data_IF_449628946997
#
_entry.id   IF_449628946997
#
_cell.length_a   1.000
_cell.length_b   1.000
_cell.length_c   1.000
_cell.angle_alpha   90.00
_cell.angle_beta   90.00
_cell.angle_gamma   90.00
#
_symmetry.space_group_name_H-M   'P 1'
#
loop_
_entity.id
_entity.type
_entity.pdbx_description
1 polymer ?
#
# COMPACT_ATOMS: atom_id res chain seq x y z
N UNK A 1 64.15 46.96 13.52
CA UNK A 1 63.07 47.41 14.07
C UNK A 1 61.45 46.74 13.43
N UNK A 2 60.97 46.07 14.26
CA UNK A 2 60.01 45.93 14.74
C UNK A 2 58.88 45.35 14.18
N UNK A 3 57.96 43.92 13.97
CA UNK A 3 57.10 43.53 15.16
C UNK A 3 55.96 43.67 13.97
N UNK A 4 54.81 43.06 13.92
CA UNK A 4 54.28 42.01 14.55
C UNK A 4 53.14 41.56 14.06
N UNK A 5 52.56 40.06 13.89
CA UNK A 5 51.29 39.84 14.18
C UNK A 5 50.31 39.64 12.59
N UNK A 6 49.75 39.02 12.31
CA UNK A 6 48.77 38.59 12.84
C UNK A 6 47.57 37.21 11.71
N UNK A 7 47.72 36.03 12.65
CA UNK A 7 47.02 34.48 12.25
C UNK A 7 46.00 34.89 11.49
N UNK A 8 44.95 34.89 10.67
CA UNK A 8 43.28 34.12 10.44
C UNK A 8 43.69 33.23 9.18
N UNK A 9 43.50 31.34 9.51
CA UNK A 9 43.10 30.86 9.26
C UNK A 9 41.24 30.90 9.11
N UNK A 10 40.93 30.75 7.43
CA UNK A 10 39.97 30.67 6.82
C UNK A 10 40.04 29.37 6.54
N UNK A 11 39.09 28.17 7.34
CA UNK A 11 38.88 27.38 7.02
C UNK A 11 37.42 27.22 6.46
N UNK A 12 37.77 26.75 4.81
CA UNK A 12 37.18 27.13 4.36
C UNK A 12 35.69 25.58 4.72
N UNK A 13 34.66 26.53 4.63
CA UNK A 13 33.21 25.78 4.97
C UNK A 13 33.33 24.74 3.82
N UNK A 14 33.53 23.19 4.22
CA UNK A 14 32.71 22.42 3.48
C UNK A 14 30.92 22.22 4.10
N UNK A 15 30.62 22.94 3.19
CA UNK A 15 28.82 22.90 3.10
C UNK A 15 28.07 22.00 2.44
N UNK A 16 28.72 20.71 3.33
CA UNK A 16 27.84 19.59 2.96
C UNK A 16 26.62 19.86 2.87
N UNK A 17 26.28 19.51 1.63
CA UNK A 17 24.48 19.51 1.30
C UNK A 17 24.27 17.99 1.93
N UNK A 18 24.23 18.02 3.62
CA UNK A 18 22.82 17.58 3.76
C UNK A 18 21.76 16.87 2.75
N UNK A 19 21.54 16.29 1.66
CA UNK A 19 20.51 15.64 1.23
C UNK A 19 19.86 15.13 2.55
N UNK A 20 18.84 15.53 2.70
CA UNK A 20 17.76 14.68 3.31
C UNK A 20 17.24 13.77 2.91
N UNK A 21 18.21 12.76 2.72
CA UNK A 21 17.93 10.99 2.12
C UNK A 21 15.98 11.10 2.20
N UNK A 22 15.33 10.62 1.47
CA UNK A 22 14.11 10.58 0.84
C UNK A 22 13.58 9.13 2.35
N UNK A 23 12.94 9.41 3.47
CA UNK A 23 12.79 8.11 3.98
C UNK A 23 12.42 6.65 3.18
N UNK A 24 13.02 6.05 3.67
CA UNK A 24 12.88 4.54 3.17
C UNK A 24 11.39 4.42 3.17
N UNK A 25 10.46 4.17 2.04
CA UNK A 25 9.92 3.25 2.08
C UNK A 25 10.03 2.33 2.08
N UNK A 26 9.49 1.37 3.21
CA UNK A 26 9.87 0.08 3.17
C UNK A 26 10.53 -1.12 1.57
N UNK A 27 11.62 -1.09 1.27
CA UNK A 27 11.84 -1.44 -0.33
C UNK A 27 10.83 -2.94 -0.69
N UNK A 28 10.15 -3.02 -0.89
CA UNK A 28 9.74 -4.20 -1.62
C UNK A 28 10.28 -5.00 -2.56
N UNK A 29 10.94 -6.34 -2.33
CA UNK A 29 11.66 -6.96 -3.65
C UNK A 29 10.60 -7.07 -4.43
N UNK A 30 11.54 -7.50 -5.40
CA UNK A 30 10.92 -7.62 -6.31
C UNK A 30 10.05 -9.04 -6.81
N UNK A 31 10.43 -9.81 -5.56
CA UNK A 31 9.17 -10.58 -5.33
C UNK A 31 9.14 -11.02 -3.91
N UNK A 32 7.83 -10.81 -3.59
CA UNK A 32 7.39 -11.50 -1.90
C UNK A 32 5.95 -12.38 -2.17
N UNK A 33 5.71 -12.26 -0.73
CA UNK A 33 4.67 -13.29 -0.28
C UNK A 33 3.77 -12.77 0.61
N UNK A 34 2.42 -12.95 0.69
CA UNK A 34 1.93 -12.57 1.99
C UNK A 34 0.95 -13.78 2.21
N UNK A 35 1.30 -14.56 3.87
CA UNK A 35 1.08 -15.45 3.47
C UNK A 35 -0.25 -15.57 4.47
N UNK A 36 -1.55 -15.87 4.33
CA UNK A 36 -2.92 -16.07 4.66
C UNK A 36 -2.69 -16.86 6.00
N UNK A 37 -3.89 -17.27 7.17
CA UNK A 37 -4.11 -17.88 8.14
C UNK A 37 -4.78 -19.14 7.93
N UNK A 38 -4.24 -20.01 8.73
CA UNK A 38 -4.39 -21.74 8.50
C UNK A 38 -5.84 -22.29 7.73
N UNK A 39 -6.99 -21.72 8.46
CA UNK A 39 -8.12 -21.96 8.25
C UNK A 39 -8.71 -21.30 7.24
N UNK A 40 -8.21 -20.56 6.34
CA UNK A 40 -8.55 -20.17 4.92
C UNK A 40 -8.30 -20.76 3.99
N UNK A 41 -9.33 -21.04 2.72
CA UNK A 41 -9.51 -21.47 1.90
C UNK A 41 -8.37 -20.81 0.97
N UNK A 42 -7.74 -19.47 1.14
CA UNK A 42 -6.78 -19.32 0.82
C UNK A 42 -5.25 -18.79 1.45
N UNK A 43 -4.47 -19.47 0.53
CA UNK A 43 -3.28 -19.75 1.43
C UNK A 43 -2.04 -18.97 1.23
N UNK A 44 -1.87 -18.01 0.58
CA UNK A 44 -1.28 -17.19 0.14
C UNK A 44 -1.61 -16.38 -1.15
N UNK A 45 -1.24 -15.04 -1.11
CA UNK A 45 -0.71 -13.81 -2.07
C UNK A 45 0.83 -13.62 -2.56
N UNK A 46 1.01 -14.29 -4.31
CA UNK A 46 2.51 -13.89 -4.20
C UNK A 46 2.47 -12.49 -4.86
N UNK A 47 3.35 -11.51 -5.25
CA UNK A 47 3.49 -10.62 -5.61
C UNK A 47 5.31 -10.67 -6.60
N UNK A 48 5.38 -10.91 -7.65
CA UNK A 48 6.16 -10.85 -8.58
C UNK A 48 6.12 -9.76 -9.52
N UNK A 49 7.50 -9.24 -10.07
CA UNK A 49 8.02 -8.19 -10.81
C UNK A 49 8.38 -9.30 -12.12
N UNK A 50 7.84 -9.02 -13.07
CA UNK A 50 8.45 -9.61 -14.89
C UNK A 50 9.60 -9.98 -15.41
N UNK A 51 10.31 -8.30 -15.05
CA UNK A 51 11.99 -8.36 -15.45
C UNK A 51 12.65 -8.47 -14.34
N UNK A 52 12.00 -8.52 -12.91
CA UNK A 52 13.08 -8.79 -11.66
C UNK A 52 13.28 -7.35 -10.99
N UNK A 53 13.02 -6.07 -11.69
CA UNK A 53 13.14 -4.65 -11.35
C UNK A 53 12.07 -4.24 -10.90
N UNK A 54 11.95 -3.81 -9.65
CA UNK A 54 10.85 -2.70 -9.32
C UNK A 54 10.34 -1.75 -9.41
N UNK A 55 11.06 -0.75 -10.59
CA UNK A 55 11.31 0.17 -11.09
C UNK A 55 10.24 0.33 -12.42
N UNK A 56 10.16 -0.99 -13.29
CA UNK A 56 9.62 -1.05 -14.03
C UNK A 56 7.75 -1.17 -14.14
N UNK A 57 7.34 -1.14 -13.15
CA UNK A 57 6.15 -1.47 -12.51
C UNK A 57 5.63 -2.46 -12.72
N UNK A 58 5.42 -3.72 -13.32
CA UNK A 58 5.12 -4.97 -14.00
C UNK A 58 5.10 -6.20 -12.99
N UNK A 59 4.46 -6.12 -11.91
CA UNK A 59 4.57 -7.33 -11.45
C UNK A 59 3.43 -7.58 -11.70
N UNK A 60 3.38 -9.04 -11.23
CA UNK A 60 1.67 -9.90 -11.42
C UNK A 60 1.77 -10.32 -9.87
N UNK A 61 0.72 -10.28 -9.67
CA UNK A 61 -0.75 -10.39 -8.43
C UNK A 61 -0.96 -12.28 -8.96
N UNK A 62 -0.30 -13.29 -7.81
CA UNK A 62 -1.40 -14.57 -7.97
C UNK A 62 -1.72 -14.82 -6.81
N UNK A 63 -3.45 -15.44 -6.18
CA UNK A 63 -3.71 -16.30 -5.32
C UNK A 63 -3.38 -17.39 -5.56
N UNK A 64 -2.90 -18.11 -4.65
CA UNK A 64 -2.53 -19.52 -4.35
C UNK A 64 -4.00 -20.05 -3.56
N UNK A 65 -4.37 -20.91 -3.98
CA UNK A 65 -5.09 -21.55 -2.95
C UNK A 65 -4.65 -22.93 -2.48
N UNK A 66 -5.53 -23.25 -1.22
CA UNK A 66 -5.10 -24.59 -0.51
C UNK A 66 -5.25 -25.64 -1.28
N UNK A 67 -6.14 -25.32 -2.28
CA UNK A 67 -6.39 -26.93 -2.95
C UNK A 67 -5.19 -27.23 -4.33
N UNK A 68 -3.80 -26.13 -3.65
CA UNK A 68 -3.35 -25.95 -5.46
C UNK A 68 -3.74 -25.36 -7.12
N UNK A 69 -4.71 -25.11 -6.73
CA UNK A 69 -5.37 -24.05 -7.43
C UNK A 69 -4.67 -22.79 -7.18
N UNK A 70 -4.06 -22.22 -8.62
CA UNK A 70 -3.34 -20.97 -8.77
C UNK A 70 -4.54 -19.69 -9.44
N UNK A 71 -4.65 -18.47 -9.07
CA UNK A 71 -4.90 -17.41 -9.83
C UNK A 71 -4.40 -16.20 -10.08
N UNK A 72 -4.51 -15.81 -11.71
CA UNK A 72 -3.52 -14.40 -11.68
C UNK A 72 -4.62 -13.63 -11.21
N UNK A 73 -4.40 -12.55 -10.80
CA UNK A 73 -5.38 -10.99 -10.92
C UNK A 73 -5.25 -10.44 -11.69
N UNK A 74 -6.03 -10.11 -12.45
CA UNK A 74 -6.48 -9.19 -13.27
C UNK A 74 -5.97 -7.54 -13.04
N UNK A 75 -5.19 -7.32 -12.63
CA UNK A 75 -4.88 -6.09 -11.66
C UNK A 75 -3.34 -5.65 -12.76
N UNK A 76 -3.53 -4.45 -12.86
CA UNK A 76 -2.34 -3.23 -13.66
C UNK A 76 -0.90 -4.05 -13.35
N UNK A 77 -0.06 -3.88 -14.06
CA UNK A 77 1.16 -3.68 -13.51
C UNK A 77 1.78 -2.37 -12.56
N UNK A 78 1.92 -2.73 -11.50
CA UNK A 78 2.79 -1.90 -10.78
C UNK A 78 3.87 -2.47 -9.28
N UNK A 79 4.35 -1.49 -8.88
CA UNK A 79 5.71 -1.98 -8.12
C UNK A 79 4.43 -2.07 -6.32
N UNK A 80 3.89 -3.69 -6.27
CA UNK A 80 3.12 -3.64 -5.18
C UNK A 80 3.89 -3.83 -3.90
N UNK A 81 3.67 -3.19 -2.87
CA UNK A 81 4.23 -3.10 -1.45
C UNK A 81 4.18 -4.23 -0.66
N UNK A 82 5.13 -4.58 0.47
CA UNK A 82 4.39 -5.56 1.41
C UNK A 82 4.47 -3.91 3.27
N UNK A 83 3.24 -3.53 3.45
CA UNK A 83 2.86 -3.06 4.29
C UNK A 83 2.42 -3.94 5.73
N UNK A 84 2.92 -4.01 6.80
CA UNK A 84 2.42 -4.61 8.05
C UNK A 84 1.32 -3.95 8.76
N UNK A 85 1.04 -2.09 8.35
CA UNK A 85 0.13 -1.78 8.74
C UNK A 85 -0.92 -2.04 8.20
N UNK A 86 -1.51 -2.94 7.73
CA UNK A 86 -2.96 -3.21 7.28
C UNK A 86 -3.31 -4.18 7.98
N UNK A 87 -2.15 -5.44 8.02
CA UNK A 87 -2.21 -6.86 8.38
C UNK A 87 -2.46 -6.99 10.16
N UNK A 88 -1.94 -5.74 10.40
CA UNK A 88 -1.45 -5.64 12.15
C UNK A 88 -2.63 -5.58 13.25
N UNK A 89 -4.14 -5.59 12.56
CA UNK A 89 -5.52 -5.07 13.07
C UNK A 89 -6.64 -5.82 12.38
N UNK A 90 -6.34 -7.33 12.80
CA UNK A 90 -7.66 -8.65 12.61
C UNK A 90 -7.45 -8.64 10.94
N UNK A 91 -6.34 -8.32 10.06
CA UNK A 91 -5.97 -8.67 9.20
C UNK A 91 -5.28 -10.58 8.78
N UNK A 92 -6.06 -11.22 8.47
CA UNK A 92 -5.80 -12.57 7.96
C UNK A 92 -4.63 -12.96 7.16
N UNK A 93 -4.27 -11.85 6.97
CA UNK A 93 -3.21 -12.13 5.63
C UNK A 93 -1.91 -11.38 6.03
N UNK A 94 -0.29 -12.03 6.30
CA UNK A 94 0.70 -10.92 6.29
C UNK A 94 0.91 -10.07 5.10
N UNK A 95 1.61 -8.62 5.78
CA UNK A 95 2.19 -7.79 4.66
C UNK A 95 0.66 -7.24 3.64
N UNK A 96 -0.64 -7.08 3.61
CA UNK A 96 -1.78 -6.61 3.00
C UNK A 96 -2.69 -6.51 4.03
N UNK A 97 -3.88 -5.50 3.34
CA UNK A 97 -5.03 -5.82 4.17
C UNK A 97 -5.63 -7.31 3.62
N UNK A 98 -6.31 -8.04 4.78
CA UNK A 98 -6.82 -8.74 3.97
C UNK A 98 -7.68 -9.34 5.35
N UNK A 99 -9.10 -9.11 5.03
CA UNK A 99 -10.33 -9.26 5.93
C UNK A 99 -11.51 -9.80 5.56
N UNK A 100 -11.80 -10.87 6.31
CA UNK A 100 -12.74 -12.07 6.01
C UNK A 100 -14.51 -11.48 6.41
N UNK A 101 -15.08 -10.86 5.44
CA UNK A 101 -16.42 -10.85 5.62
C UNK A 101 -17.59 -11.94 5.69
N UNK A 102 -18.37 -11.61 6.06
CA UNK A 102 -19.75 -12.51 6.18
C UNK A 102 -19.87 -13.21 4.85
N UNK A 103 -20.67 -14.03 4.98
CA UNK A 103 -21.21 -14.90 3.15
C UNK A 103 -19.91 -15.73 2.94
N UNK A 104 -18.36 -15.97 3.25
CA UNK A 104 -17.36 -16.21 2.92
C UNK A 104 -16.99 -15.57 2.15
N UNK A 105 -16.60 -14.04 2.20
CA UNK A 105 -16.14 -13.00 1.60
C UNK A 105 -14.93 -12.84 2.14
N UNK A 106 -13.37 -13.29 1.33
CA UNK A 106 -13.14 -12.24 1.56
C UNK A 106 -12.14 -11.17 1.15
N UNK A 107 -12.30 -10.19 1.74
CA UNK A 107 -11.98 -8.60 0.91
C UNK A 107 -10.54 -8.31 0.91
N UNK A 108 -9.21 -8.09 0.09
CA UNK A 108 -8.25 -8.05 0.11
C UNK A 108 -7.68 -6.53 -0.54
N UNK A 109 -6.85 -5.96 0.19
CA UNK A 109 -6.31 -4.48 -0.14
C UNK A 109 -4.91 -4.06 0.01
N UNK A 110 -4.43 -4.30 -1.34
CA UNK A 110 -3.14 -4.57 -2.12
C UNK A 110 -2.62 -2.80 -1.95
N UNK A 111 -1.31 -2.48 -1.10
CA UNK A 111 -1.22 -1.34 -1.64
C UNK A 111 0.19 -1.38 -2.97
N UNK A 112 0.29 -0.21 -3.53
CA UNK A 112 1.38 -0.10 -4.39
C UNK A 112 1.36 1.35 -4.82
N UNK A 113 3.03 1.40 -5.13
CA UNK A 113 3.71 2.62 -5.20
C UNK A 113 3.07 3.75 -5.98
N UNK A 114 2.03 4.64 -5.49
CA UNK A 114 2.07 5.95 -6.43
C UNK A 114 3.23 6.88 -6.88
N UNK A 115 4.28 6.72 -6.76
CA UNK A 115 5.48 7.43 -6.96
C UNK A 115 5.50 8.22 -8.39
N UNK A 116 5.62 9.42 -8.43
CA UNK A 116 6.65 10.31 -6.92
C UNK A 116 5.44 10.57 -6.17
N UNK A 117 4.21 10.53 -6.11
CA UNK A 117 3.00 10.90 -5.12
C UNK A 117 3.12 9.78 -3.99
N UNK A 118 1.50 9.72 -3.75
CA UNK A 118 1.64 9.03 -2.15
C UNK A 118 1.06 7.27 -2.81
N UNK A 119 1.36 6.26 -2.17
CA UNK A 119 0.92 5.15 -3.01
C UNK A 119 -0.36 5.01 -2.38
N UNK A 120 -0.62 3.56 -3.71
CA UNK A 120 -2.10 3.66 -3.92
C UNK A 120 -2.42 2.35 -3.37
N UNK A 121 -3.86 2.67 -3.42
CA UNK A 121 -5.13 0.88 -3.11
C UNK A 121 -5.74 0.41 -3.95
N UNK A 122 -5.72 -0.78 -4.42
CA UNK A 122 -6.25 -1.74 -4.78
C UNK A 122 -6.97 -2.65 -4.11
N UNK A 123 -8.38 -2.99 -4.63
CA UNK A 123 -9.14 -3.93 -3.48
C UNK A 123 -9.35 -5.14 -4.63
N UNK A 124 -10.12 -6.13 -3.73
CA UNK A 124 -10.05 -7.65 -4.73
C UNK A 124 -11.13 -8.49 -3.79
N UNK A 125 -11.99 -8.74 -4.32
CA UNK A 125 -13.19 -9.35 -3.51
C UNK A 125 -13.29 -11.03 -3.46
N UNK A 126 -13.34 -11.91 -3.42
CA UNK A 126 -13.02 -13.11 -3.20
C UNK A 126 -14.10 -13.93 -2.39
N UNK A 127 -14.12 -14.40 -3.13
CA UNK A 127 -15.41 -16.19 -2.88
C UNK A 127 -14.88 -17.45 -1.69
N UNK A 128 -14.09 -17.55 -0.89
CA UNK A 128 -13.48 -18.28 -0.44
C UNK A 128 -14.31 -19.90 -0.43
N UNK A 129 -15.21 -20.43 -0.58
CA UNK A 129 -16.35 -21.23 -0.87
C UNK A 129 -16.69 -21.70 -1.94
N UNK A 130 -16.15 -20.66 -3.49
CA UNK A 130 -16.12 -20.92 -4.43
C UNK A 130 -14.58 -20.76 -5.30
N UNK A 131 -13.85 -20.24 -4.66
CA UNK A 131 -12.81 -19.78 -4.71
C UNK A 131 -12.23 -18.88 -6.17
N UNK A 132 -13.27 -17.99 -5.92
CA UNK A 132 -13.45 -17.42 -7.59
C UNK A 132 -12.96 -15.40 -7.33
N UNK A 133 -12.93 -14.83 -8.29
CA UNK A 133 -12.26 -13.40 -8.05
C UNK A 133 -13.92 -13.15 -8.32
N UNK A 134 -14.34 -12.13 -7.28
CA UNK A 134 -15.93 -12.07 -7.11
C UNK A 134 -15.99 -10.40 -7.64
N UNK A 135 -14.61 -9.56 -7.44
CA UNK A 135 -14.49 -8.28 -8.36
C UNK A 135 -13.17 -7.32 -7.82
N UNK A 136 -13.04 -7.11 -8.70
CA UNK A 136 -11.22 -5.93 -8.45
C UNK A 136 -11.50 -5.11 -8.99
N UNK A 137 -11.21 -4.19 -8.08
CA UNK A 137 -10.99 -2.01 -8.15
C UNK A 137 -9.40 -1.90 -8.11
N UNK A 138 -9.21 -1.78 -9.43
CA UNK A 138 -7.33 -1.85 -9.50
C UNK A 138 -6.64 -0.10 -8.52
N UNK A 139 -7.90 0.61 -8.23
CA UNK A 139 -7.37 1.87 -7.82
C UNK A 139 -9.12 2.20 -6.93
N UNK A 140 -8.72 2.45 -5.56
CA UNK A 140 -9.27 2.70 -4.93
C UNK A 140 -9.50 4.15 -3.54
N UNK A 141 -8.19 4.59 -4.51
CA UNK A 141 -8.00 6.16 -3.35
C UNK A 141 -6.30 5.97 -3.20
N UNK A 142 -5.68 6.33 -2.41
CA UNK A 142 -4.38 6.97 -2.33
C UNK A 142 -4.05 6.88 -0.51
N UNK A 143 -3.68 6.60 0.21
CA UNK A 143 -2.43 6.15 1.51
C UNK A 143 -2.47 7.61 1.98
N UNK A 144 -3.27 7.39 2.83
CA UNK A 144 -2.92 9.02 3.90
C UNK A 144 -1.36 8.59 4.66
N UNK A 145 -0.39 9.42 4.75
CA UNK A 145 0.67 9.34 5.49
C UNK A 145 0.52 9.00 6.82
N UNK A 146 -0.44 9.40 7.44
CA UNK A 146 -1.25 8.96 8.90
C UNK A 146 -2.28 7.78 9.03
N UNK A 147 -1.01 6.62 8.62
CA UNK A 147 -1.50 5.34 7.72
C UNK A 147 -2.60 4.64 9.34
N UNK A 148 -4.14 4.18 8.95
CA UNK A 148 -4.83 4.06 9.81
C UNK A 148 -5.85 2.97 9.19
N UNK A 149 -6.02 1.91 9.44
CA UNK A 149 -7.02 0.86 9.50
C UNK A 149 -8.01 0.44 10.75
N UNK A 150 -8.92 0.16 10.09
CA UNK A 150 -9.90 -0.40 10.79
C UNK A 150 -10.46 -1.47 10.52
N UNK A 151 -10.53 -2.77 10.98
CA UNK A 151 -11.66 -3.84 10.88
C UNK A 151 -13.06 -3.84 11.43
N UNK A 152 -13.96 -4.13 10.82
CA UNK A 152 -15.35 -4.02 11.12
C UNK A 152 -15.90 -5.14 10.42
N UNK A 153 -17.45 -5.81 11.01
CA UNK A 153 -17.66 -7.32 10.95
C UNK A 153 -17.86 -6.77 9.28
N UNK A 154 -18.47 -6.30 8.74
CA UNK A 154 -19.13 -5.78 7.36
C UNK A 154 -17.99 -5.16 5.79
N UNK A 155 -17.03 -4.31 7.00
CA UNK A 155 -16.13 -3.63 6.24
C UNK A 155 -14.98 -3.47 6.25
N UNK A 156 -13.64 -2.96 5.80
CA UNK A 156 -12.95 -2.59 5.89
C UNK A 156 -12.41 -0.94 6.07
N UNK A 157 -11.85 -0.10 6.53
CA UNK A 157 -12.01 0.96 6.73
C UNK A 157 -10.72 1.35 6.56
N UNK A 158 -10.24 2.37 5.72
CA UNK A 158 -9.06 2.91 5.74
C UNK A 158 -9.21 4.75 5.88
N UNK A 159 -7.49 5.11 6.38
CA UNK A 159 -8.03 6.75 6.42
C UNK A 159 -6.63 7.06 5.59
N UNK A 160 -7.43 7.60 4.23
CA UNK A 160 -6.92 7.89 2.98
C UNK A 160 -7.28 9.47 2.64
N UNK A 161 -6.34 9.76 1.40
CA UNK A 161 -6.35 10.72 1.33
C UNK A 161 -7.95 10.93 -0.04
N UNK A 162 -8.97 11.67 0.56
CA UNK A 162 -9.81 12.29 -0.17
C UNK A 162 -9.38 13.67 -0.77
N UNK A 163 -8.77 14.44 -0.68
CA UNK A 163 -8.64 15.76 -1.31
C UNK A 163 -7.82 16.29 -1.61
N UNK A 164 -7.32 16.85 -2.31
CA UNK A 164 -5.98 17.77 -2.65
C UNK A 164 -6.48 18.77 -2.59
N UNK A 165 -5.78 19.87 -1.68
CA UNK A 165 -6.60 21.38 -1.70
C UNK A 165 -5.04 22.06 -2.09
N UNK A 166 -5.50 22.57 -3.04
CA UNK A 166 -4.39 23.90 -3.94
C UNK A 166 -5.10 25.88 -3.42
N UNK A 167 -3.95 25.56 -2.16
CA UNK A 167 -4.53 26.84 -1.78
C UNK A 167 -3.63 28.15 -2.96
N UNK A 168 -4.33 29.23 -2.70
CA UNK A 168 -3.91 30.36 -3.61
C UNK A 168 -2.13 30.77 -3.35
N UNK A 169 -1.66 30.38 -2.55
CA UNK A 169 -0.12 30.72 -2.08
C UNK A 169 0.62 29.68 -2.82
N UNK A 170 -0.36 28.62 -3.48
CA UNK A 170 0.60 27.86 -4.14
C UNK A 170 0.79 26.19 -3.48
N UNK A 171 0.27 26.43 -2.12
CA UNK A 171 0.53 25.21 -1.21
C UNK A 171 -0.16 24.28 -1.35
N UNK A 172 0.23 22.92 -1.34
CA UNK A 172 -0.49 21.70 -1.63
C UNK A 172 -1.06 21.18 -0.07
N UNK A 173 -2.33 21.22 0.38
CA UNK A 173 -2.76 20.50 1.73
C UNK A 173 -3.34 19.46 1.35
N UNK A 174 -3.18 17.69 1.98
CA UNK A 174 -3.78 17.20 1.90
C UNK A 174 -4.86 16.72 2.62
N UNK A 175 -6.37 16.66 2.52
CA UNK A 175 -7.59 16.74 3.27
C UNK A 175 -7.65 14.76 3.32
N UNK A 176 -7.06 14.24 3.93
CA UNK A 176 -7.61 12.65 4.48
C UNK A 176 -8.98 12.90 5.22
N UNK A 177 -9.73 11.42 5.20
CA UNK A 177 -10.82 11.01 5.74
C UNK A 177 -10.56 9.53 5.94
N UNK A 178 -11.88 8.78 6.37
CA UNK A 178 -11.81 7.35 6.60
C UNK A 178 -12.92 7.31 5.02
N UNK A 179 -12.32 5.76 4.90
CA UNK A 179 -12.62 5.22 3.70
C UNK A 179 -13.25 4.03 4.04
N UNK A 180 -14.56 3.89 3.87
CA UNK A 180 -15.03 2.44 4.06
C UNK A 180 -15.41 1.40 2.66
N UNK A 181 -14.71 0.31 2.58
CA UNK A 181 -14.38 -0.38 1.60
C UNK A 181 -15.25 -1.33 2.31
N UNK A 182 -16.45 -2.02 1.87
CA UNK A 182 -16.86 -3.05 1.73
C UNK A 182 -17.35 -4.28 0.40
N UNK A 183 -18.08 -5.34 0.43
CA UNK A 183 -18.45 -6.12 -0.43
C UNK A 183 -20.05 -6.14 -0.27
N UNK A 184 -21.22 -6.05 -1.18
CA UNK A 184 -22.34 -6.12 -1.34
C UNK A 184 -22.70 -6.32 -2.84
N UNK A 185 -23.12 -7.80 -2.67
CA UNK A 185 -24.13 -8.26 -3.59
C UNK A 185 -22.99 -8.60 -4.38
N UNK A 186 -21.35 -9.13 -3.96
CA UNK A 186 -20.15 -9.69 -4.42
C UNK A 186 -19.48 -8.03 -5.85
N UNK A 187 -20.09 -7.31 -5.30
CA UNK A 187 -19.33 -5.75 -5.59
C UNK A 187 -18.97 -5.32 -4.75
N UNK A 188 -17.57 -4.55 -4.65
CA UNK A 188 -16.89 -3.41 -3.63
C UNK A 188 -17.44 -2.27 -4.06
N UNK A 189 -17.56 -1.84 -2.81
CA UNK A 189 -18.27 -0.26 -2.76
C UNK A 189 -17.25 0.27 -2.01
N UNK A 190 -17.38 1.50 -2.19
CA UNK A 190 -16.80 2.71 -1.67
C UNK A 190 -17.39 3.86 -0.51
N UNK A 191 -17.32 3.98 0.52
CA UNK A 191 -17.78 5.29 0.70
C UNK A 191 -16.83 6.29 1.62
N UNK A 192 -16.88 7.56 1.55
CA UNK A 192 -16.04 8.58 2.58
C UNK A 192 -16.90 8.71 3.55
N UNK A 193 -16.68 8.46 4.83
CA UNK A 193 -17.34 8.84 5.96
C UNK A 193 -17.14 10.30 6.39
N UNK A 194 -18.35 10.64 6.63
CA UNK A 194 -18.63 12.32 6.91
C UNK A 194 -17.60 12.53 8.07
#
# INVERSE_FOLDING_TARGET
MLMRHLRYLLCLACLGLLQAAPAAAADSPASWQARCQPDLALESVDFASQSGDVAEDDFVVHLNWRNGQRTRLALPGAWYLQTEALSRRGGVCSGIGAVHLPHHTLLLVLPWSGRPGFDRLSAVALDLQTRQVRDIQADIGEISPDYRAEVQPERYSLYAIKNWLVHADGRDEVQSAWLDVAVREGKIVRAWRP
#
